data_IF_458521664602
#
_entry.id   IF_458521664602
#
_cell.length_a   1.000
_cell.length_b   1.000
_cell.length_c   1.000
_cell.angle_alpha   90.00
_cell.angle_beta   90.00
_cell.angle_gamma   90.00
#
_symmetry.space_group_name_H-M   'P 1'
#
loop_
_entity.id
_entity.type
_entity.pdbx_description
1 polymer ?
#
# COMPACT_ATOMS: atom_id res chain seq x y z
N UNK A 1 -1.78 18.87 -2.90
CA UNK A 1 -3.06 18.50 -2.51
C UNK A 1 -4.50 19.38 -2.28
N UNK A 2 -4.53 20.25 -3.15
CA UNK A 2 -6.07 20.98 -3.06
C UNK A 2 -6.60 20.88 -3.91
N UNK A 3 -7.69 19.83 -3.71
CA UNK A 3 -8.71 19.78 -4.88
C UNK A 3 -10.51 19.39 -3.87
N UNK A 4 -10.72 20.57 -3.21
CA UNK A 4 -11.82 20.29 -2.71
C UNK A 4 -12.84 19.72 -3.98
N UNK A 5 -13.43 18.73 -3.79
CA UNK A 5 -13.93 18.30 -4.51
C UNK A 5 -15.41 19.52 -4.22
N UNK A 6 -16.10 20.27 -5.55
CA UNK A 6 -16.99 20.51 -5.58
C UNK A 6 -18.08 19.87 -5.29
N UNK A 7 -18.32 18.89 -4.69
CA UNK A 7 -19.12 17.77 -4.66
C UNK A 7 -19.19 16.19 -4.32
N UNK A 8 -19.71 15.90 -3.55
CA UNK A 8 -18.91 13.88 -3.43
C UNK A 8 -19.18 12.99 -4.13
N UNK A 9 -18.70 13.74 -5.46
CA UNK A 9 -18.61 12.21 -6.63
C UNK A 9 -17.41 11.41 -6.58
N UNK A 10 -17.84 10.12 -7.05
CA UNK A 10 -16.54 9.35 -7.10
C UNK A 10 -15.06 9.83 -7.62
N UNK A 11 -14.33 9.73 -6.88
CA UNK A 11 -12.65 10.14 -7.14
C UNK A 11 -12.11 8.71 -7.63
N UNK A 12 -11.48 8.98 -8.68
CA UNK A 12 -10.63 7.97 -9.53
C UNK A 12 -9.16 8.48 -8.90
N UNK A 13 -8.48 7.40 -8.88
CA UNK A 13 -7.48 7.09 -8.03
C UNK A 13 -6.35 6.11 -8.64
N UNK A 14 -5.42 6.88 -9.72
CA UNK A 14 -4.49 6.02 -10.49
C UNK A 14 -3.08 5.62 -9.49
N UNK A 15 -2.83 4.70 -9.74
CA UNK A 15 -1.56 4.24 -8.57
C UNK A 15 -0.70 3.08 -9.19
N UNK A 16 0.39 3.33 -9.95
CA UNK A 16 1.37 2.85 -10.32
C UNK A 16 2.71 3.09 -9.88
N UNK A 17 3.37 2.82 -8.78
CA UNK A 17 4.25 3.15 -7.87
C UNK A 17 4.92 1.67 -7.15
N UNK A 18 6.81 1.79 -7.17
CA UNK A 18 7.34 0.58 -6.44
C UNK A 18 7.25 1.16 -5.13
N UNK A 19 6.72 1.63 -4.70
CA UNK A 19 7.03 1.78 -2.95
C UNK A 19 8.06 2.92 -3.01
N UNK A 20 8.15 3.56 -1.73
CA UNK A 20 8.98 4.26 -0.90
C UNK A 20 8.47 4.32 0.74
N UNK A 21 8.79 5.60 0.60
CA UNK A 21 8.67 6.28 2.42
C UNK A 21 7.41 5.57 3.02
N UNK A 22 7.15 4.89 4.01
CA UNK A 22 5.93 4.40 4.73
C UNK A 22 5.12 5.07 5.17
N UNK A 23 5.62 6.52 5.66
CA UNK A 23 5.49 7.77 6.34
C UNK A 23 4.11 8.24 5.32
N UNK A 24 5.39 8.51 4.41
CA UNK A 24 4.83 9.38 3.34
C UNK A 24 3.51 8.23 2.65
N UNK A 25 3.30 7.04 2.70
CA UNK A 25 2.32 5.99 2.27
C UNK A 25 1.26 6.19 3.29
N UNK A 26 1.03 5.98 4.33
CA UNK A 26 0.49 7.05 5.68
C UNK A 26 -0.12 7.83 5.39
N UNK A 27 0.18 9.25 4.45
CA UNK A 27 -0.03 10.30 4.51
C UNK A 27 -1.48 10.40 3.39
N UNK A 28 -0.86 9.39 2.73
CA UNK A 28 -2.20 9.15 1.07
C UNK A 28 -2.99 8.05 1.87
N UNK A 29 -2.76 7.16 2.82
CA UNK A 29 -3.68 6.03 2.96
C UNK A 29 -4.91 6.68 3.82
N UNK A 30 -4.70 8.41 4.48
CA UNK A 30 -5.24 8.78 5.84
C UNK A 30 -5.81 9.52 5.39
N UNK A 31 -5.73 9.91 3.66
CA UNK A 31 -6.29 11.21 2.98
C UNK A 31 -7.29 10.02 2.38
N UNK A 32 -7.45 9.60 1.78
CA UNK A 32 -8.20 8.29 1.03
C UNK A 32 -9.27 8.16 2.18
N UNK A 33 -9.15 7.95 3.60
CA UNK A 33 -10.17 7.38 4.96
C UNK A 33 -11.13 8.25 5.08
N UNK A 34 -9.97 9.83 5.33
CA UNK A 34 -10.32 11.58 5.68
C UNK A 34 -11.60 11.64 4.83
N UNK A 35 -11.10 11.89 3.12
CA UNK A 35 -12.38 12.46 2.30
C UNK A 35 -13.58 12.08 2.48
N UNK A 36 -14.62 13.04 2.42
CA UNK A 36 -15.92 12.59 2.19
C UNK A 36 -16.24 11.66 1.20
N UNK A 37 -15.71 11.87 -0.39
CA UNK A 37 -16.05 11.16 -1.15
C UNK A 37 -15.84 9.51 -1.27
N UNK A 38 -16.22 9.32 -2.17
CA UNK A 38 -15.44 7.59 -2.50
C UNK A 38 -14.07 7.62 -3.26
N UNK A 39 -13.28 7.42 -2.75
CA UNK A 39 -11.83 7.19 -3.86
C UNK A 39 -12.37 5.41 -3.85
N UNK A 40 -12.30 5.18 -5.65
CA UNK A 40 -12.02 4.11 -5.79
C UNK A 40 -10.12 4.22 -6.73
N UNK A 41 -9.87 3.20 -5.84
CA UNK A 41 -8.22 3.04 -6.51
C UNK A 41 -7.94 1.94 -7.39
N UNK A 42 -7.41 2.38 -9.05
CA UNK A 42 -7.11 1.32 -9.74
C UNK A 42 -5.49 1.37 -9.67
N UNK A 43 -5.07 -0.13 -9.77
CA UNK A 43 -3.86 -0.36 -9.69
C UNK A 43 -3.11 -0.79 -10.99
N UNK A 44 -2.05 -0.15 -11.43
CA UNK A 44 -1.43 -0.36 -12.89
C UNK A 44 -0.36 -0.61 -12.92
N UNK A 45 0.51 -1.30 -13.89
CA UNK A 45 2.28 -1.38 -13.84
C UNK A 45 2.56 -2.02 -12.59
N UNK A 46 2.79 -1.15 -11.20
CA UNK A 46 3.79 -1.66 -10.42
C UNK A 46 2.89 -1.54 -8.88
N UNK A 47 2.07 -1.75 -7.93
CA UNK A 47 2.01 -1.80 -7.10
C UNK A 47 2.55 -2.53 -5.87
N UNK A 48 3.43 -1.60 -4.93
CA UNK A 48 4.64 -2.12 -4.29
C UNK A 48 4.64 -2.01 -3.18
N UNK A 49 4.78 -2.11 -2.02
CA UNK A 49 5.09 -1.85 -0.72
C UNK A 49 4.18 -0.70 -0.18
N UNK A 50 4.67 0.62 0.23
CA UNK A 50 3.72 1.67 0.79
C UNK A 50 3.17 2.19 -0.09
N UNK A 51 2.92 1.43 -1.80
CA UNK A 51 1.82 1.64 -2.80
C UNK A 51 0.67 0.61 -2.44
N UNK A 52 1.10 -0.56 -1.99
CA UNK A 52 0.19 -1.76 -1.21
C UNK A 52 -0.96 -1.10 -0.15
N UNK A 53 -0.28 -0.07 0.72
CA UNK A 53 -0.88 0.06 1.91
C UNK A 53 -1.73 1.16 1.18
N UNK A 54 -1.33 2.05 0.45
CA UNK A 54 -2.35 3.09 -0.29
C UNK A 54 -3.52 2.33 -0.62
N UNK A 55 -3.40 1.52 -2.01
CA UNK A 55 -4.42 0.70 -2.59
C UNK A 55 -5.57 0.42 -1.62
N UNK A 56 -4.46 -0.42 -0.50
CA UNK A 56 -5.81 -0.58 0.47
C UNK A 56 -6.56 -0.08 1.59
N UNK A 57 -6.55 0.86 1.25
CA UNK A 57 -7.48 2.29 1.85
C UNK A 57 -8.57 2.66 1.69
N UNK A 58 -8.67 2.17 0.54
CA UNK A 58 -9.81 2.37 -0.64
C UNK A 58 -10.60 0.70 0.34
N UNK A 59 -12.14 0.84 0.05
CA UNK A 59 -13.60 -0.47 0.35
C UNK A 59 -13.17 -1.21 -0.79
N UNK A 60 -13.09 -2.66 -0.44
CA UNK A 60 -12.94 -3.67 -0.65
C UNK A 60 -13.30 -3.75 -2.61
N UNK A 61 -14.21 -3.51 -2.92
CA UNK A 61 -15.65 -3.02 -3.60
C UNK A 61 -14.97 -2.06 -4.69
N UNK A 62 -14.17 -1.28 -4.36
CA UNK A 62 -14.00 0.12 -4.95
C UNK A 62 -12.08 0.01 -5.14
N UNK A 63 -11.71 -1.12 -5.09
CA UNK A 63 -9.79 -1.45 -5.48
C UNK A 63 -10.15 -2.64 -6.61
N UNK A 64 -9.67 -1.51 -7.73
CA UNK A 64 -9.37 -1.95 -9.22
C UNK A 64 -7.79 -2.46 -9.68
N UNK A 65 -8.03 -3.64 -10.14
CA UNK A 65 -6.20 -3.37 -10.59
C UNK A 65 -6.77 -3.90 -12.36
N UNK A 66 -5.58 -3.20 -13.38
CA UNK A 66 -5.60 -3.71 -14.88
C UNK A 66 -5.32 -4.58 -15.07
N UNK A 67 -5.45 -5.45 -16.31
CA UNK A 67 -4.63 -7.26 -16.86
C UNK A 67 -3.45 -7.08 -16.38
N UNK A 68 -2.40 -6.25 -16.22
CA UNK A 68 -1.20 -6.32 -15.88
C UNK A 68 -0.50 -5.73 -15.06
N UNK A 69 -1.06 -5.77 -14.13
CA UNK A 69 -0.80 -4.51 -12.77
C UNK A 69 0.00 -6.13 -11.83
N UNK A 70 1.04 -5.85 -11.58
CA UNK A 70 2.00 -6.88 -10.55
C UNK A 70 1.75 -6.05 -9.18
N UNK A 71 1.40 -6.68 -7.86
CA UNK A 71 1.43 -6.63 -6.49
C UNK A 71 2.75 -7.26 -6.30
N UNK A 72 3.23 -6.35 -5.28
CA UNK A 72 4.18 -6.99 -4.71
C UNK A 72 4.72 -5.86 -2.85
N UNK A 73 4.62 -7.36 -1.55
CA UNK A 73 3.69 -6.86 -0.67
C UNK A 73 5.53 -7.45 -0.40
N UNK A 74 6.28 -6.40 1.13
CA UNK A 74 7.71 -6.80 1.58
C UNK A 74 7.08 -6.31 2.83
N UNK A 75 7.86 -6.79 4.13
CA UNK A 75 8.49 -6.18 4.99
C UNK A 75 8.77 -5.03 4.52
N UNK A 76 8.55 -4.11 5.88
CA UNK A 76 9.37 -2.54 5.67
C UNK A 76 10.66 -2.87 5.90
N UNK A 77 11.12 -1.70 5.24
CA UNK A 77 12.72 -1.73 5.38
C UNK A 77 13.67 -0.47 5.73
N UNK A 78 14.69 -0.44 6.42
CA UNK A 78 14.99 0.56 7.35
C UNK A 78 16.25 0.10 8.14
N UNK A 79 17.32 1.34 8.31
CA UNK A 79 18.02 1.34 8.69
C UNK A 79 18.75 2.73 10.06
N UNK A 80 18.90 2.28 10.61
CA UNK A 80 19.89 3.51 11.81
C UNK A 80 21.00 3.61 11.77
N UNK A 81 21.68 4.47 12.13
CA UNK A 81 22.75 5.13 13.15
C UNK A 81 22.75 5.84 14.00
N UNK A 82 24.08 5.99 14.80
CA UNK A 82 24.25 6.75 15.95
C UNK A 82 24.20 6.18 17.26
N UNK A 83 24.00 6.67 18.33
CA UNK A 83 24.28 5.95 19.81
C UNK A 83 23.45 4.62 20.06
N UNK A 84 23.59 4.05 21.14
CA UNK A 84 22.67 2.31 21.17
C UNK A 84 21.31 2.64 21.50
N UNK A 85 21.23 4.16 22.10
CA UNK A 85 19.63 4.32 22.64
C UNK A 85 19.26 4.84 21.24
N UNK A 86 19.49 5.61 20.15
CA UNK A 86 19.09 6.18 19.46
C UNK A 86 19.07 4.62 18.02
N UNK A 87 19.47 4.23 17.55
CA UNK A 87 19.45 2.50 17.30
C UNK A 87 18.47 1.79 17.45
N UNK A 88 18.12 1.78 18.96
CA UNK A 88 16.91 1.17 19.89
C UNK A 88 15.78 1.45 19.56
N UNK A 89 15.90 2.87 19.29
CA UNK A 89 14.35 3.65 19.57
C UNK A 89 13.99 3.17 18.02
N UNK A 90 14.87 3.37 17.01
CA UNK A 90 14.30 3.62 15.37
C UNK A 90 14.40 1.68 15.29
N UNK A 91 14.69 0.74 15.89
CA UNK A 91 14.32 -0.61 15.54
C UNK A 91 13.35 -0.85 16.56
N UNK A 92 12.47 -0.28 17.58
CA UNK A 92 11.61 -0.13 18.06
C UNK A 92 10.26 0.51 17.27
N UNK A 93 10.96 1.31 16.49
CA UNK A 93 9.65 1.96 15.33
C UNK A 93 9.69 1.11 14.36
N UNK A 94 10.52 0.48 13.39
CA UNK A 94 10.53 -0.56 12.53
C UNK A 94 9.53 -1.70 12.77
N UNK A 95 9.77 -2.60 14.05
CA UNK A 95 9.45 -3.43 14.56
C UNK A 95 7.04 -3.23 14.81
N UNK A 96 6.96 -2.20 15.40
CA UNK A 96 5.55 -1.39 15.14
C UNK A 96 4.93 -0.82 14.29
N UNK A 97 5.96 -0.91 12.74
CA UNK A 97 5.48 -0.16 11.98
C UNK A 97 5.20 -1.56 11.17
N UNK A 98 6.34 -2.55 11.10
CA UNK A 98 5.68 -3.84 10.98
C UNK A 98 5.02 -4.12 11.17
N UNK A 99 5.02 -4.49 12.60
CA UNK A 99 3.49 -4.81 13.00
C UNK A 99 2.30 -4.19 12.71
N UNK A 100 2.00 -2.71 12.51
CA UNK A 100 0.79 -2.15 12.17
C UNK A 100 0.78 -2.54 10.32
N UNK A 101 1.53 -2.90 9.99
CA UNK A 101 1.73 -3.35 8.09
C UNK A 101 0.49 -4.24 8.27
N UNK A 102 0.83 -5.43 9.03
CA UNK A 102 0.89 -7.03 8.96
C UNK A 102 -0.80 -6.81 9.14
N UNK A 103 -1.60 -5.76 10.34
CA UNK A 103 -2.77 -6.19 10.40
C UNK A 103 -3.56 -5.29 9.45
N UNK A 104 -3.12 -4.59 8.49
CA UNK A 104 -3.38 -3.74 7.29
C UNK A 104 -3.76 -5.14 6.41
N UNK A 105 -2.86 -5.65 6.10
CA UNK A 105 -2.00 -6.70 4.76
C UNK A 105 -2.43 -8.02 5.62
N UNK A 106 -3.42 -8.59 6.20
CA UNK A 106 -3.51 -10.14 6.58
C UNK A 106 -2.92 -10.93 5.58
N UNK A 107 -1.47 -11.16 5.99
CA UNK A 107 -0.38 -12.60 5.18
C UNK A 107 -1.08 -13.45 5.32
N UNK A 108 -2.21 -13.96 5.62
CA UNK A 108 -3.13 -14.76 5.98
C UNK A 108 -4.15 -15.00 5.44
N UNK A 109 -4.82 -15.15 4.36
CA UNK A 109 -6.39 -15.37 3.57
C UNK A 109 -6.77 -14.21 2.72
N UNK A 110 -5.84 -13.48 2.36
CA UNK A 110 -6.28 -12.87 1.46
C UNK A 110 -6.04 -12.92 -0.62
N UNK A 111 -7.31 -13.35 -0.94
CA UNK A 111 -6.98 -14.14 -2.57
C UNK A 111 -5.84 -12.77 -3.62
N UNK A 112 -5.30 -12.58 -3.19
CA UNK A 112 -4.38 -11.56 -4.44
C UNK A 112 -3.47 -13.21 -4.43
N UNK A 113 -3.50 -14.31 -4.36
CA UNK A 113 -2.55 -15.68 -4.46
C UNK A 113 -3.52 -15.80 -5.76
N UNK A 114 -4.17 -15.50 -6.69
CA UNK A 114 -5.17 -15.79 -7.69
C UNK A 114 -4.48 -14.51 -8.93
N UNK A 115 -4.06 -13.89 -8.86
CA UNK A 115 -3.27 -12.80 -9.39
C UNK A 115 -1.97 -12.95 -9.37
N UNK A 116 -1.35 -13.52 -8.25
CA UNK A 116 0.25 -13.85 -8.21
C UNK A 116 0.58 -15.12 -8.58
N UNK A 117 -0.67 -16.01 -8.92
CA UNK A 117 -0.35 -17.89 -8.97
C UNK A 117 -0.48 -17.60 -10.72
N UNK A 118 -0.67 -17.15 -11.66
CA UNK A 118 -0.78 -16.55 -12.83
C UNK A 118 0.50 -16.64 -13.65
N UNK A 119 0.97 -15.58 -12.61
CA UNK A 119 2.28 -14.95 -13.10
C UNK A 119 3.72 -15.71 -12.56
N UNK A 120 3.21 -16.60 -11.42
CA UNK A 120 4.85 -17.49 -11.25
C UNK A 120 4.78 -18.46 -12.21
N UNK A 121 3.85 -19.33 -12.80
CA UNK A 121 3.40 -20.29 -13.08
C UNK A 121 4.37 -20.23 -14.70
N UNK A 122 3.81 -18.96 -15.71
CA UNK A 122 3.88 -18.85 -16.64
C UNK A 122 5.40 -18.04 -17.03
N UNK A 123 6.24 -18.42 -16.60
CA UNK A 123 8.12 -18.33 -16.66
C UNK A 123 8.82 -19.08 -16.73
N UNK A 124 8.22 -20.37 -16.46
CA UNK A 124 9.14 -21.57 -16.24
C UNK A 124 8.08 -23.00 -16.86
N UNK A 125 7.28 -22.58 -18.21
CA UNK A 125 6.39 -23.50 -19.12
C UNK A 125 6.68 -22.84 -20.53
#
# INVERSE_FOLDING_TARGET
MALAAEGDDPIYFYISSPGGHVESGDVVYDMVKFIKPTVKVIGTGWVASAATTIYLAAEKENRFALPNTRFLIHQPLGGSRGDATDIAIQAEQIVKTKARINQLIPMKRDRISSVSRKILIGIIG
#
